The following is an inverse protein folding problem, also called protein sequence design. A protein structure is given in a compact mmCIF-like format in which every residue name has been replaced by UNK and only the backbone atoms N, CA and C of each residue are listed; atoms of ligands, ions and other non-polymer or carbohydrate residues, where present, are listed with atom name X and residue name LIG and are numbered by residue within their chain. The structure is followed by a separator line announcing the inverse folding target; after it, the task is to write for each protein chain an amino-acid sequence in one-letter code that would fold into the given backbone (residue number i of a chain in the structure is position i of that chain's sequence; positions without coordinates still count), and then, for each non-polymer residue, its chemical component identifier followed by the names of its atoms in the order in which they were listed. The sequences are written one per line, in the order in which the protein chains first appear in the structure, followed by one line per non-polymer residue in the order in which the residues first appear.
data_IF_127035698214
#
_entry.id   IF_127035698214
#
_cell.length_a   1.000
_cell.length_b   1.000
_cell.length_c   1.000
_cell.angle_alpha   90.00
_cell.angle_beta   90.00
_cell.angle_gamma   90.00
#
_symmetry.space_group_name_H-M   'P 1'
#
loop_
_entity.id
_entity.type
_entity.pdbx_description
1 polymer ?
#
# COMPACT_ATOMS: atom_id res chain seq x y z
N UNK A 1 -2.11 7.13 -43.76
CA UNK A 1 -3.12 6.11 -43.66
C UNK A 1 -3.55 5.17 -42.38
N UNK A 2 -2.73 4.18 -41.89
CA UNK A 2 -2.81 3.46 -40.47
C UNK A 2 -2.81 4.76 -39.14
N UNK A 3 -1.84 5.93 -39.45
CA UNK A 3 -2.31 6.69 -38.38
C UNK A 3 -3.00 7.71 -38.48
N UNK A 4 -3.64 7.81 -39.56
CA UNK A 4 -4.94 8.69 -39.81
C UNK A 4 -6.08 8.20 -39.44
N UNK A 5 -6.08 7.13 -39.25
CA UNK A 5 -7.36 5.86 -39.09
C UNK A 5 -7.27 5.91 -37.59
N UNK A 6 -6.61 5.57 -36.76
CA UNK A 6 -6.09 5.91 -35.44
C UNK A 6 -6.47 7.34 -34.57
N UNK A 7 -5.96 8.13 -35.47
CA UNK A 7 -6.53 9.85 -35.10
C UNK A 7 -8.33 10.31 -35.02
N UNK A 8 -8.70 9.76 -36.15
CA UNK A 8 -10.11 9.98 -36.44
C UNK A 8 -10.66 9.06 -35.49
N UNK A 9 -10.30 7.55 -35.02
CA UNK A 9 -11.29 6.95 -34.38
C UNK A 9 -11.11 8.05 -32.76
N UNK A 10 -10.15 7.91 -32.04
CA UNK A 10 -10.18 8.84 -31.08
C UNK A 10 -10.69 10.15 -30.87
N UNK A 11 -10.87 10.59 -32.18
CA UNK A 11 -11.27 12.05 -32.29
C UNK A 11 -12.43 11.86 -32.41
N UNK A 12 -13.33 11.19 -32.92
CA UNK A 12 -15.08 10.89 -32.97
C UNK A 12 -15.59 10.13 -31.77
N UNK A 13 -14.47 9.80 -30.63
CA UNK A 13 -14.86 9.02 -29.10
C UNK A 13 -14.56 10.67 -29.03
N UNK A 14 -15.84 11.67 -28.20
CA UNK A 14 -15.81 12.16 -27.45
C UNK A 14 -15.93 11.88 -25.86
N UNK A 15 -14.11 11.39 -25.86
CA UNK A 15 -13.83 10.72 -24.60
C UNK A 15 -13.06 12.10 -23.83
N UNK A 16 -13.90 13.77 -23.96
CA UNK A 16 -14.23 14.66 -23.19
C UNK A 16 -14.75 14.68 -21.87
N UNK A 17 -14.92 13.28 -21.56
CA UNK A 17 -14.60 12.82 -20.20
C UNK A 17 -13.97 11.86 -19.45
N UNK A 18 -12.95 12.15 -19.84
CA UNK A 18 -11.64 11.21 -19.22
C UNK A 18 -12.49 10.12 -17.86
N UNK A 19 -12.08 8.77 -18.06
CA UNK A 19 -12.73 8.01 -16.66
C UNK A 19 -11.73 7.89 -16.30
N UNK A 20 -10.35 8.55 -16.43
CA UNK A 20 -8.71 8.61 -16.32
C UNK A 20 -8.62 9.29 -15.37
N UNK A 21 -9.50 11.08 -15.27
CA UNK A 21 -9.53 12.13 -14.43
C UNK A 21 -10.38 12.00 -13.18
N UNK A 22 -11.31 11.01 -13.37
CA UNK A 22 -12.73 10.81 -12.02
C UNK A 22 -12.07 10.19 -11.38
N UNK A 23 -11.55 9.08 -11.19
CA UNK A 23 -10.29 8.31 -10.39
C UNK A 23 -8.88 8.51 -10.17
N UNK A 24 -8.48 9.80 -9.46
CA UNK A 24 -7.26 9.42 -8.81
C UNK A 24 -7.25 7.92 -8.07
N UNK A 25 -7.58 6.57 -8.65
CA UNK A 25 -6.70 5.62 -8.31
C UNK A 25 -5.58 6.21 -7.82
N UNK A 26 -6.04 6.23 -6.14
CA UNK A 26 -4.28 6.38 -5.40
C UNK A 26 -4.20 4.66 -5.42
N UNK A 27 -3.20 4.69 -6.38
CA UNK A 27 -2.51 3.65 -6.60
C UNK A 27 -1.72 3.24 -5.37
N UNK A 28 -2.00 2.46 -4.11
CA UNK A 28 -0.91 2.12 -3.48
C UNK A 28 -0.52 0.93 -3.52
N UNK A 29 0.65 0.70 -3.77
CA UNK A 29 1.22 -0.75 -3.94
C UNK A 29 1.82 -1.32 -2.93
N UNK A 30 1.19 -2.44 -2.84
CA UNK A 30 1.50 -3.54 -1.60
C UNK A 30 3.46 -3.46 -1.08
N UNK A 31 4.12 -3.80 -2.60
CA UNK A 31 5.17 -3.81 -2.82
C UNK A 31 5.96 -2.43 -1.99
N UNK A 32 5.29 -1.33 -2.13
CA UNK A 32 5.78 -0.07 -1.69
C UNK A 32 5.55 -0.24 -0.34
N UNK A 33 4.52 -0.59 0.15
CA UNK A 33 4.27 -0.25 1.34
C UNK A 33 4.91 -1.21 2.14
N UNK A 34 5.29 -2.80 1.63
CA UNK A 34 6.24 -3.57 2.43
C UNK A 34 7.79 -3.14 2.52
N UNK A 35 8.33 -2.35 1.62
CA UNK A 35 9.80 -1.39 1.82
C UNK A 35 9.57 -0.82 2.58
N UNK A 36 8.74 0.32 2.48
CA UNK A 36 8.12 1.73 3.94
C UNK A 36 8.42 0.70 5.67
N UNK A 37 7.52 -0.76 5.14
CA UNK A 37 7.52 -1.17 6.72
C UNK A 37 8.81 -1.84 7.36
N UNK A 38 9.63 -2.24 6.35
CA UNK A 38 11.18 -3.11 6.51
C UNK A 38 11.72 -1.80 6.60
N UNK A 39 12.15 -0.64 6.23
CA UNK A 39 12.69 0.63 6.23
C UNK A 39 12.36 0.91 7.95
N UNK A 40 10.94 0.99 8.10
CA UNK A 40 10.86 1.55 9.62
C UNK A 40 10.99 0.84 10.84
N UNK A 41 10.96 -0.49 10.32
CA UNK A 41 10.74 -1.55 11.31
C UNK A 41 12.85 -1.91 11.53
N UNK A 42 13.35 -1.61 10.43
CA UNK A 42 14.95 -1.61 10.66
C UNK A 42 15.71 -0.27 11.48
N UNK A 43 15.09 0.42 11.42
CA UNK A 43 15.44 1.55 12.09
C UNK A 43 14.52 2.17 13.67
N UNK A 44 13.72 1.40 13.96
CA UNK A 44 12.92 1.15 15.68
C UNK A 44 12.62 -0.32 15.48
N UNK A 45 13.28 -0.97 16.89
CA UNK A 45 12.95 -2.05 16.90
C UNK A 45 11.46 -2.96 17.29
N UNK A 46 10.83 -1.80 17.48
CA UNK A 46 9.36 -1.94 17.63
C UNK A 46 8.41 -0.68 17.27
N UNK A 47 7.47 -0.72 17.00
CA UNK A 47 6.45 -0.07 16.02
C UNK A 47 4.80 -0.42 16.17
N UNK A 48 4.45 0.80 15.99
CA UNK A 48 2.74 0.77 16.35
C UNK A 48 1.98 1.03 14.78
N UNK A 49 1.27 0.05 14.62
CA UNK A 49 0.54 0.32 13.93
C UNK A 49 -0.32 1.81 13.46
N UNK A 50 -1.00 1.39 15.23
CA UNK A 50 -1.95 2.54 15.03
C UNK A 50 -0.86 4.26 15.07
N UNK A 51 0.06 4.34 15.46
CA UNK A 51 1.02 5.30 14.96
C UNK A 51 1.47 4.98 13.49
N UNK A 52 1.50 4.38 12.58
CA UNK A 52 1.73 4.28 11.16
C UNK A 52 0.32 4.77 10.52
N UNK A 53 -0.68 4.73 10.93
CA UNK A 53 -1.70 4.43 10.44
C UNK A 53 -2.30 6.08 10.53
N UNK A 54 -2.21 6.98 11.98
CA UNK A 54 -2.13 8.04 11.96
C UNK A 54 -1.68 9.10 10.72
N UNK A 55 -0.67 9.03 10.07
CA UNK A 55 0.00 9.74 9.13
C UNK A 55 -0.54 9.16 7.95
N UNK A 56 -1.86 8.25 7.56
CA UNK A 56 -2.32 7.99 6.12
C UNK A 56 -3.49 8.93 6.36
N UNK A 57 -3.81 9.49 4.88
CA UNK A 57 -4.97 10.51 4.67
C UNK A 57 -5.54 9.39 4.22
N UNK A 58 -5.77 8.39 3.44
CA UNK A 58 -6.72 7.59 2.79
C UNK A 58 -7.13 6.07 3.43
N UNK A 59 -8.43 5.30 3.74
CA UNK A 59 -8.48 4.31 3.89
C UNK A 59 -7.91 3.21 3.39
N UNK A 60 -7.88 3.63 2.03
CA UNK A 60 -7.07 2.86 0.69
C UNK A 60 -6.00 2.18 1.46
N UNK A 61 -4.70 3.27 1.78
CA UNK A 61 -3.71 3.36 2.23
C UNK A 61 -3.13 2.18 3.51
N UNK A 62 -4.56 2.55 4.47
CA UNK A 62 -4.82 1.94 5.55
C UNK A 62 -4.91 0.17 5.69
N UNK A 63 -5.69 -0.03 4.05
CA UNK A 63 -6.30 -1.52 3.84
C UNK A 63 -5.00 -1.84 3.55
N UNK A 64 -4.28 -1.58 2.25
CA UNK A 64 -3.27 -1.97 1.59
C UNK A 64 -1.66 -2.38 2.52
N UNK A 65 -1.52 -0.98 3.21
CA UNK A 65 -0.47 -1.17 4.73
C UNK A 65 -0.33 -2.53 5.46
N UNK A 66 -2.33 -2.65 5.64
CA UNK A 66 -2.57 -3.80 6.32
C UNK A 66 -2.14 -5.15 5.61
N UNK A 67 -2.62 -5.38 4.55
CA UNK A 67 -2.33 -6.22 3.92
C UNK A 67 -0.72 -6.73 3.02
N UNK A 68 -0.07 -5.71 2.84
CA UNK A 68 1.42 -5.45 2.95
C UNK A 68 1.87 -6.34 4.56
N UNK A 69 1.22 -5.81 5.47
CA UNK A 69 1.66 -6.09 7.10
C UNK A 69 1.48 -7.92 7.06
N UNK A 70 0.22 -8.39 6.74
CA UNK A 70 -0.08 -9.79 6.41
C UNK A 70 1.06 -10.59 6.21
N UNK A 71 1.22 -9.98 4.71
CA UNK A 71 2.37 -10.67 3.49
C UNK A 71 3.68 -10.62 4.36
N UNK A 72 4.31 -9.85 4.66
CA UNK A 72 5.44 -9.73 5.90
C UNK A 72 5.38 -10.43 6.98
N UNK A 73 4.56 -10.50 7.30
CA UNK A 73 4.53 -12.03 8.33
C UNK A 73 4.46 -13.50 7.59
N UNK A 74 4.20 -13.74 6.61
CA UNK A 74 3.73 -14.67 6.11
C UNK A 74 5.36 -15.19 5.34
N UNK A 75 6.06 -14.05 5.21
CA UNK A 75 7.50 -14.39 5.00
C UNK A 75 8.23 -14.46 6.35
N UNK A 76 7.71 -14.55 7.27
CA UNK A 76 8.62 -14.48 8.83
C UNK A 76 9.67 -13.71 8.60
N UNK A 77 9.43 -12.34 8.30
CA UNK A 77 10.56 -10.95 8.33
C UNK A 77 9.67 -10.22 9.62
N UNK A 78 9.15 -10.10 9.65
CA UNK A 78 8.23 -9.51 10.69
C UNK A 78 7.22 -9.92 11.85
N UNK A 79 7.59 -10.31 12.94
CA UNK A 79 6.60 -10.49 14.24
C UNK A 79 5.22 -9.71 14.61
N UNK A 80 4.44 -9.92 14.58
CA UNK A 80 3.00 -9.06 14.95
C UNK A 80 2.22 -9.54 16.11
N UNK A 81 1.84 -8.52 17.07
CA UNK A 81 1.38 -9.02 18.50
C UNK A 81 -0.01 -8.14 18.13
N UNK A 82 -0.66 -8.95 18.76
CA UNK A 82 -2.27 -7.78 19.28
C UNK A 82 -3.30 -8.96 20.03
N UNK A 83 -3.07 -7.91 21.34
CA UNK A 83 -4.05 -8.71 22.80
C UNK A 83 -5.44 -9.41 22.34
N UNK A 84 -5.71 -8.55 21.51
CA UNK A 84 -7.52 -8.94 21.59
C UNK A 84 -7.57 -8.23 20.30
N UNK A 85 -8.68 -9.10 19.85
CA UNK A 85 -9.49 -7.82 18.51
C UNK A 85 -9.65 -6.92 17.92
N UNK A 86 -9.37 -6.03 17.61
CA UNK A 86 -9.37 -4.30 17.08
C UNK A 86 -8.79 -3.75 18.14
N UNK A 87 -7.51 -4.23 19.06
CA UNK A 87 -6.66 -3.65 19.56
C UNK A 87 -5.47 -3.72 18.58
N UNK A 88 -4.52 -2.82 19.53
CA UNK A 88 -3.26 -2.35 19.21
C UNK A 88 -2.33 -3.41 18.60
N UNK A 89 -2.10 -3.15 17.26
CA UNK A 89 -0.64 -3.78 16.82
C UNK A 89 0.05 -3.79 16.95
N UNK A 90 1.34 -4.72 17.03
CA UNK A 90 2.62 -4.31 17.83
C UNK A 90 3.09 -4.96 16.57
N UNK A 91 4.50 -4.33 16.04
CA UNK A 91 5.11 -4.79 14.94
C UNK A 91 6.39 -4.99 15.87
N UNK A 92 7.12 -5.68 14.68
CA UNK A 92 8.87 -6.04 15.80
C UNK A 92 9.66 -6.82 14.89
N UNK A 93 10.74 -6.42 14.87
CA UNK A 93 11.66 -7.33 13.29
C UNK A 93 11.83 -8.33 13.66
N UNK A 94 12.09 -9.54 12.91
CA UNK A 94 12.65 -10.67 13.27
C UNK A 94 14.16 -10.61 12.98
N UNK A 95 15.15 -10.32 14.13
CA UNK A 95 16.19 -10.27 13.81
C UNK A 95 16.56 -12.14 13.31
N UNK A 96 17.26 -11.99 12.73
CA UNK A 96 18.38 -13.58 12.28
C UNK A 96 19.62 -13.36 13.10
N UNK A 97 19.37 -13.87 14.98
CA UNK A 97 20.00 -13.99 15.70
C UNK A 97 20.94 -15.47 15.36
N UNK A 98 21.36 -15.27 14.53
CA UNK A 98 22.12 -16.62 14.58
C UNK A 98 23.24 -16.41 15.03
#
# INVERSE_FOLDING_TARGET
LYNELINNYINKMNVGSSFQDKIQIETFKIEDKMEELKSLTSSSSKLYFTKLIRNYESKTEVIVTFLALLELIMLKTVKVIQEKNFYDIYIERIEDSE
#
